data_IF_698955536607
#
_entry.id   IF_698955536607
#
_cell.length_a   1.000
_cell.length_b   1.000
_cell.length_c   1.000
_cell.angle_alpha   90.00
_cell.angle_beta   90.00
_cell.angle_gamma   90.00
#
_symmetry.space_group_name_H-M   'P 1'
#
loop_
_entity.id
_entity.type
_entity.pdbx_description
1 polymer ?
#
# COMPACT_ATOMS: atom_id res chain seq x y z
N UNK A 1 -6.41 9.70 29.36
CA UNK A 1 -5.91 8.63 30.57
C UNK A 1 -6.76 7.20 30.05
N UNK A 2 -6.57 6.63 29.49
CA UNK A 2 -7.01 5.43 29.51
C UNK A 2 -6.48 4.47 30.84
N UNK A 3 -8.20 4.30 31.47
CA UNK A 3 -8.09 3.38 32.54
C UNK A 3 -9.02 2.16 32.34
N UNK A 4 -7.53 0.66 32.58
CA UNK A 4 -8.56 -0.28 31.86
C UNK A 4 -8.67 -0.69 33.30
N UNK A 5 -10.06 -1.31 33.64
CA UNK A 5 -10.42 -1.51 35.09
C UNK A 5 -10.43 -3.25 35.39
N UNK A 6 -10.20 -4.23 35.61
CA UNK A 6 -10.25 -5.56 35.60
C UNK A 6 -11.08 -6.12 36.45
N UNK A 7 -11.94 -6.56 37.25
CA UNK A 7 -12.57 -7.13 37.72
C UNK A 7 -12.85 -8.62 37.69
N UNK A 8 -12.74 -9.37 38.73
CA UNK A 8 -13.17 -10.82 38.70
C UNK A 8 -14.79 -10.49 38.84
N UNK A 9 -15.50 -11.40 37.46
CA UNK A 9 -17.04 -11.63 37.69
C UNK A 9 -17.77 -12.36 38.66
N UNK A 10 -16.68 -13.53 38.83
CA UNK A 10 -17.33 -14.42 40.20
C UNK A 10 -17.08 -13.85 41.62
N UNK A 11 -16.10 -13.26 41.71
CA UNK A 11 -16.27 -12.48 43.22
C UNK A 11 -16.39 -11.10 43.46
N UNK A 12 -16.03 -9.98 42.61
CA UNK A 12 -16.22 -9.13 42.18
C UNK A 12 -15.09 -8.46 42.68
N UNK A 13 -14.11 -8.87 42.80
CA UNK A 13 -12.52 -8.76 43.89
C UNK A 13 -12.24 -7.55 42.48
N UNK A 14 -11.42 -6.72 42.69
CA UNK A 14 -10.53 -5.54 41.67
C UNK A 14 -9.65 -6.55 41.41
N UNK A 15 -9.10 -7.38 40.69
CA UNK A 15 -7.46 -7.90 39.67
C UNK A 15 -6.58 -6.77 39.31
N UNK A 16 -7.05 -6.08 39.21
CA UNK A 16 -6.04 -5.21 38.29
C UNK A 16 -6.29 -4.00 37.32
N UNK A 17 -6.01 -2.27 38.18
CA UNK A 17 -6.15 -1.26 36.90
C UNK A 17 -4.73 -0.93 36.15
N UNK A 18 -5.09 -1.13 34.94
CA UNK A 18 -3.85 -0.68 33.87
C UNK A 18 -4.80 1.02 33.77
N UNK A 19 -3.52 1.56 34.28
CA UNK A 19 -3.62 3.38 33.47
C UNK A 19 -2.66 3.70 32.50
N UNK A 20 -2.83 4.23 31.38
CA UNK A 20 -2.08 4.51 30.44
C UNK A 20 -2.10 6.12 30.47
N UNK A 21 -1.10 6.84 30.43
CA UNK A 21 -0.62 8.13 30.23
C UNK A 21 -1.27 8.94 29.34
N UNK A 22 -1.18 10.38 29.00
CA UNK A 22 -1.97 11.39 27.98
C UNK A 22 -0.92 10.69 26.82
N UNK A 23 0.40 10.13 26.72
CA UNK A 23 1.19 10.52 25.73
C UNK A 23 1.20 9.22 25.18
N UNK A 24 0.31 8.25 25.48
CA UNK A 24 0.53 6.65 25.24
C UNK A 24 0.09 6.07 23.93
N UNK A 25 0.69 5.49 22.94
CA UNK A 25 -0.63 4.92 22.31
C UNK A 25 -0.14 3.28 22.45
N UNK A 26 -1.22 2.56 22.52
CA UNK A 26 -1.06 1.15 23.13
C UNK A 26 -1.57 0.14 21.76
N UNK A 27 -0.63 -0.51 21.26
CA UNK A 27 -0.90 -0.70 19.71
C UNK A 27 -1.15 -2.84 19.81
N UNK A 28 -0.62 -3.19 20.85
CA UNK A 28 -1.22 -4.76 20.91
C UNK A 28 -0.97 -5.24 22.44
N UNK A 29 -2.56 -5.72 22.96
CA UNK A 29 -2.45 -6.14 24.34
C UNK A 29 -2.50 -7.57 24.22
N UNK A 30 -1.61 -8.29 25.07
CA UNK A 30 -1.65 -9.91 25.01
C UNK A 30 -1.63 -10.06 26.53
N UNK A 31 -3.44 -10.95 26.97
CA UNK A 31 -3.99 -11.34 28.20
C UNK A 31 -3.39 -12.98 28.03
N UNK A 32 -2.67 -13.48 29.53
CA UNK A 32 -2.22 -14.87 29.30
C UNK A 32 -3.18 -15.34 30.90
N UNK A 33 -3.81 -16.42 30.54
CA UNK A 33 -4.99 -17.04 31.73
C UNK A 33 -4.62 -18.46 31.97
N UNK A 34 -3.92 -18.54 33.03
CA UNK A 34 -4.20 -20.45 33.35
C UNK A 34 -5.48 -19.86 33.73
N UNK A 35 -5.75 -21.63 33.57
CA UNK A 35 -7.04 -22.21 34.02
C UNK A 35 -6.78 -23.81 34.95
N UNK A 36 -7.44 -23.94 35.76
CA UNK A 36 -7.29 -24.94 36.83
C UNK A 36 -6.93 -26.43 36.11
N UNK A 37 -7.54 -26.73 34.71
CA UNK A 37 -7.43 -28.29 34.87
C UNK A 37 -6.21 -28.39 33.50
N UNK A 38 -5.17 -28.85 33.84
CA UNK A 38 -4.15 -29.29 33.45
C UNK A 38 -2.89 -28.14 32.90
N UNK A 39 -2.24 -27.67 33.99
CA UNK A 39 -0.68 -27.37 33.66
C UNK A 39 -0.37 -26.63 32.40
N UNK A 40 -1.18 -26.20 31.44
CA UNK A 40 -0.79 -25.74 30.00
C UNK A 40 -1.48 -24.21 30.18
N UNK A 41 -0.27 -23.34 30.46
CA UNK A 41 -0.76 -21.86 30.06
C UNK A 41 -1.21 -22.02 28.65
N UNK A 42 -2.39 -21.72 28.24
CA UNK A 42 -2.89 -21.41 27.04
C UNK A 42 -2.72 -19.24 27.29
N UNK A 43 -1.53 -19.02 26.50
CA UNK A 43 -1.41 -18.03 26.28
C UNK A 43 -2.47 -17.37 24.70
N UNK A 44 -3.15 -16.19 24.54
CA UNK A 44 -3.94 -15.82 23.61
C UNK A 44 -3.86 -14.40 23.60
N UNK A 45 -3.59 -13.74 22.46
CA UNK A 45 -3.28 -12.22 22.64
C UNK A 45 -4.81 -12.03 21.95
N UNK A 46 -5.64 -10.62 22.59
CA UNK A 46 -6.70 -10.26 22.73
C UNK A 46 -6.64 -9.10 21.91
N UNK A 47 -5.74 -8.25 21.81
CA UNK A 47 -5.74 -6.53 20.60
C UNK A 47 -4.23 -6.98 19.70
N UNK A 48 -4.93 -7.12 19.10
CA UNK A 48 -3.61 -6.22 18.03
C UNK A 48 -4.85 -5.37 16.57
N UNK A 49 -3.57 -4.24 17.07
CA UNK A 49 -4.10 -3.22 16.45
C UNK A 49 -4.38 -1.96 17.81
N UNK A 50 -4.26 -0.93 17.00
CA UNK A 50 -4.74 -0.20 17.95
C UNK A 50 -6.46 0.30 17.55
N UNK A 51 -6.97 0.29 19.05
CA UNK A 51 -8.50 0.29 19.09
C UNK A 51 -8.76 1.49 20.23
N UNK A 52 -9.64 2.31 20.17
CA UNK A 52 -10.93 2.62 21.34
C UNK A 52 -11.47 1.77 21.79
N UNK A 53 -11.76 1.54 23.01
CA UNK A 53 -13.10 0.26 23.33
C UNK A 53 -14.00 1.52 23.85
N UNK A 54 -14.88 0.44 22.79
CA UNK A 54 -16.53 1.68 22.49
C UNK A 54 -17.11 0.62 23.41
N UNK A 55 -16.86 -0.72 23.84
CA UNK A 55 -18.32 -1.23 24.50
C UNK A 55 -17.29 -2.54 25.36
N UNK A 56 -18.11 -2.81 26.72
CA UNK A 56 -17.61 -3.86 27.55
C UNK A 56 -18.20 -5.28 27.27
N UNK A 57 -18.83 -5.52 26.38
CA UNK A 57 -19.52 -6.73 26.04
C UNK A 57 -18.74 -8.10 25.72
N UNK A 58 -17.64 -7.20 25.10
CA UNK A 58 -16.82 -8.77 24.17
C UNK A 58 -15.96 -9.05 25.29
N UNK A 59 -15.44 -8.67 26.44
CA UNK A 59 -14.74 -8.66 27.93
C UNK A 59 -15.00 -9.53 28.32
N UNK A 60 -16.85 -9.35 28.96
CA UNK A 60 -17.62 -9.83 29.32
C UNK A 60 -17.71 -11.50 28.81
N UNK A 61 -18.00 -11.72 28.00
CA UNK A 61 -18.40 -13.12 26.99
C UNK A 61 -17.25 -14.11 27.29
N UNK A 62 -16.08 -13.72 27.79
CA UNK A 62 -15.39 -14.20 28.04
C UNK A 62 -14.48 -14.57 29.37
N UNK A 63 -14.77 -14.05 30.28
CA UNK A 63 -14.87 -14.18 31.29
C UNK A 63 -15.53 -14.89 32.65
N UNK A 64 -16.89 -14.99 31.57
CA UNK A 64 -17.48 -16.04 32.22
C UNK A 64 -17.21 -17.40 31.95
N UNK A 65 -16.30 -17.98 31.84
CA UNK A 65 -15.64 -19.16 31.55
C UNK A 65 -15.23 -19.28 33.46
N UNK A 66 -15.58 -20.49 33.77
CA UNK A 66 -15.53 -20.32 35.35
C UNK A 66 -13.77 -20.71 35.85
N UNK A 67 -13.29 -20.69 35.73
CA UNK A 67 -11.84 -21.11 35.89
C UNK A 67 -10.53 -19.80 35.70
N UNK A 68 -10.60 -19.11 35.94
CA UNK A 68 -9.42 -18.22 35.88
C UNK A 68 -8.82 -17.64 37.31
N UNK A 69 -8.00 -18.25 37.74
CA UNK A 69 -7.28 -17.64 38.87
C UNK A 69 -6.04 -16.64 38.76
N UNK A 70 -5.38 -17.25 37.92
CA UNK A 70 -4.33 -16.07 37.26
C UNK A 70 -4.20 -15.14 35.99
N UNK A 71 -3.64 -14.00 36.20
CA UNK A 71 -3.59 -13.14 34.77
C UNK A 71 -2.60 -12.60 34.23
N UNK A 72 -1.69 -12.84 33.58
CA UNK A 72 -0.22 -11.67 33.28
C UNK A 72 -0.71 -11.19 31.92
N UNK A 73 -0.07 -9.95 32.16
CA UNK A 73 0.07 -8.96 30.71
C UNK A 73 1.21 -8.66 29.95
N UNK A 74 1.51 -8.87 28.56
CA UNK A 74 2.58 -8.41 28.36
C UNK A 74 2.11 -7.43 27.07
N UNK A 75 3.02 -6.47 27.22
CA UNK A 75 2.85 -5.14 26.31
C UNK A 75 3.80 -4.96 25.15
N UNK A 76 3.47 -5.45 23.99
CA UNK A 76 4.29 -6.54 23.01
C UNK A 76 5.09 -4.96 22.05
N UNK A 77 4.34 -3.84 21.96
CA UNK A 77 4.80 -2.82 20.89
C UNK A 77 4.47 -1.48 21.24
N UNK A 78 5.16 -0.52 21.68
CA UNK A 78 5.44 0.86 22.12
C UNK A 78 5.33 1.86 21.16
N UNK A 79 4.59 2.64 20.82
CA UNK A 79 4.56 4.43 19.66
C UNK A 79 4.56 5.20 21.00
N UNK A 80 5.51 6.06 20.14
CA UNK A 80 5.57 7.62 21.19
C UNK A 80 4.75 8.33 20.34
N UNK A 81 3.97 9.11 20.82
CA UNK A 81 3.54 10.90 20.18
C UNK A 81 5.06 11.69 20.91
N UNK A 82 5.44 12.45 19.58
CA UNK A 82 6.44 13.45 19.93
C UNK A 82 5.91 14.38 19.24
N UNK A 83 5.67 15.70 20.40
CA UNK A 83 5.17 17.25 19.71
C UNK A 83 6.13 17.53 19.20
N UNK A 84 6.15 18.36 18.09
CA UNK A 84 6.89 18.75 17.08
C UNK A 84 6.35 20.61 16.97
N UNK A 85 6.99 21.53 17.74
CA UNK A 85 7.15 22.93 17.09
C UNK A 85 7.36 23.28 16.46
N UNK A 86 7.24 24.29 15.46
CA UNK A 86 6.81 24.51 13.35
C UNK A 86 5.89 25.83 13.80
N UNK A 87 6.87 27.01 13.22
CA UNK A 87 5.74 28.34 13.28
C UNK A 87 5.02 28.54 14.29
N UNK A 88 5.11 28.37 15.17
CA UNK A 88 4.55 28.31 16.50
C UNK A 88 3.46 27.49 16.42
N UNK A 89 3.00 26.68 15.65
CA UNK A 89 1.89 25.42 15.76
C UNK A 89 2.77 23.87 15.99
N UNK A 90 2.09 23.17 17.08
CA UNK A 90 2.29 22.25 17.76
C UNK A 90 1.64 21.29 17.03
N UNK A 91 2.85 20.52 16.44
CA UNK A 91 2.28 19.41 14.99
C UNK A 91 2.62 17.53 16.16
N UNK A 92 1.78 16.87 16.09
CA UNK A 92 2.48 15.76 16.84
C UNK A 92 2.66 14.78 15.96
N UNK A 93 3.72 14.06 15.92
CA UNK A 93 4.41 13.12 14.90
C UNK A 93 4.40 11.76 15.90
N UNK A 94 3.82 10.63 15.00
CA UNK A 94 3.88 9.21 15.92
C UNK A 94 4.92 8.35 15.21
N UNK A 95 6.22 8.51 16.25
CA UNK A 95 7.18 7.25 16.57
C UNK A 95 7.18 6.25 17.00
N UNK A 96 8.38 5.40 16.36
CA UNK A 96 8.82 4.57 17.20
C UNK A 96 10.20 4.69 18.26
N UNK A 97 10.25 4.29 19.35
CA UNK A 97 11.70 4.16 20.43
C UNK A 97 12.59 4.09 19.55
N UNK A 98 12.90 3.43 18.53
CA UNK A 98 14.16 2.22 17.98
C UNK A 98 14.05 2.60 16.55
N UNK A 99 12.93 3.82 16.59
CA UNK A 99 13.39 5.04 15.35
C UNK A 99 14.55 5.36 15.35
N UNK A 100 15.49 5.70 14.56
CA UNK A 100 16.95 6.51 14.08
C UNK A 100 16.36 8.20 13.87
N UNK A 101 17.18 8.68 15.08
CA UNK A 101 17.25 10.30 14.56
C UNK A 101 16.70 10.81 12.90
N UNK A 102 17.67 10.18 12.03
CA UNK A 102 17.37 10.13 10.22
C UNK A 102 15.98 10.01 9.74
N UNK A 103 15.57 8.55 10.62
CA UNK A 103 14.17 8.46 9.33
C UNK A 103 12.97 9.65 10.57
N UNK A 104 13.21 9.27 11.48
CA UNK A 104 12.40 10.78 12.45
C UNK A 104 12.32 11.92 11.76
N UNK A 105 13.25 12.22 11.64
CA UNK A 105 12.95 13.80 10.93
C UNK A 105 12.59 13.89 9.08
N UNK A 106 12.58 12.60 8.57
CA UNK A 106 12.23 12.42 7.38
C UNK A 106 10.23 12.34 7.51
N UNK A 107 10.07 11.41 8.78
CA UNK A 107 9.13 11.66 9.14
C UNK A 107 7.95 13.06 9.72
N UNK A 108 8.76 14.15 10.20
CA UNK A 108 8.59 15.50 10.75
C UNK A 108 8.46 16.25 9.29
N UNK A 109 9.86 16.21 8.28
CA UNK A 109 9.68 16.81 6.92
C UNK A 109 8.81 16.55 6.25
N UNK A 110 8.12 15.19 5.63
CA UNK A 110 6.70 14.92 5.39
C UNK A 110 5.70 15.01 5.89
N UNK A 111 5.89 15.11 7.25
CA UNK A 111 4.28 15.78 8.32
C UNK A 111 3.93 17.44 7.77
N UNK A 112 5.36 18.00 7.99
CA UNK A 112 5.27 19.27 7.70
C UNK A 112 5.12 20.06 6.33
N UNK A 113 4.90 18.88 5.40
CA UNK A 113 4.85 19.07 4.08
C UNK A 113 6.51 20.37 3.81
N UNK A 114 7.86 19.93 3.93
CA UNK A 114 8.67 20.41 3.50
C UNK A 114 8.97 20.23 2.57
N UNK A 115 10.05 20.79 1.93
CA UNK A 115 10.35 20.41 0.30
C UNK A 115 11.08 19.00 0.46
N UNK A 116 11.73 18.40 -0.30
CA UNK A 116 12.09 16.88 -0.17
C UNK A 116 13.70 17.29 0.12
N UNK A 117 14.28 18.04 0.00
CA UNK A 117 15.80 18.58 0.12
C UNK A 117 15.91 19.45 1.53
N UNK A 118 14.78 19.26 2.25
CA UNK A 118 15.02 20.04 3.84
C UNK A 118 15.48 19.07 4.94
N UNK A 119 16.02 19.07 5.61
CA UNK A 119 16.41 18.84 7.02
C UNK A 119 16.45 19.44 8.00
N UNK A 120 15.19 19.51 8.82
CA UNK A 120 14.96 19.92 9.82
C UNK A 120 15.79 19.76 11.03
N UNK A 121 16.44 21.00 11.81
CA UNK A 121 17.36 21.02 12.74
C UNK A 121 16.31 20.10 14.22
N UNK A 122 16.42 19.41 14.75
CA UNK A 122 15.69 19.14 16.13
C UNK A 122 16.36 20.12 17.67
N UNK A 123 15.65 20.82 17.87
CA UNK A 123 16.44 21.22 19.51
C UNK A 123 15.37 20.73 20.23
N UNK A 124 16.60 20.17 21.28
CA UNK A 124 15.71 19.49 22.38
C UNK A 124 16.42 20.24 23.69
N UNK A 125 15.06 20.94 24.34
CA UNK A 125 15.61 21.81 25.39
C UNK A 125 16.69 22.95 24.92
N UNK A 126 16.39 23.21 24.15
CA UNK A 126 17.91 24.04 23.85
C UNK A 126 18.75 23.58 23.10
N UNK A 127 19.43 22.17 23.25
CA UNK A 127 20.39 21.49 22.78
C UNK A 127 19.84 21.43 21.36
N UNK A 128 20.89 21.59 20.16
CA UNK A 128 20.72 20.93 18.87
C UNK A 128 21.11 19.39 18.79
N UNK A 129 20.32 18.33 18.18
CA UNK A 129 20.69 17.04 17.97
C UNK A 129 21.41 17.09 16.77
N UNK A 130 22.40 16.43 16.68
CA UNK A 130 23.75 16.57 16.04
C UNK A 130 22.85 15.09 14.96
N UNK A 131 22.29 15.69 13.92
CA UNK A 131 21.77 15.10 12.56
C UNK A 131 23.05 14.08 12.09
N UNK A 132 24.19 13.99 11.85
CA UNK A 132 25.60 13.49 11.05
C UNK A 132 25.87 12.87 12.20
N UNK A 133 26.42 13.14 13.32
CA UNK A 133 27.05 12.40 14.21
C UNK A 133 26.32 11.37 15.08
N UNK A 134 24.67 11.40 15.06
CA UNK A 134 23.93 10.88 15.91
C UNK A 134 22.59 10.29 15.13
N UNK A 135 22.76 10.43 13.23
CA UNK A 135 21.53 9.73 12.56
C UNK A 135 21.39 8.28 12.37
N UNK A 136 22.09 7.41 13.07
CA UNK A 136 21.72 5.98 13.11
C UNK A 136 21.11 5.91 15.13
N UNK A 137 21.45 6.67 15.74
CA UNK A 137 20.96 6.24 16.96
C UNK A 137 19.83 6.54 17.30
N UNK A 138 18.66 5.86 18.06
CA UNK A 138 17.46 5.72 18.48
C UNK A 138 17.40 7.27 19.39
N UNK A 139 15.64 7.47 18.89
CA UNK A 139 15.19 8.09 19.80
C UNK A 139 15.35 8.18 21.07
N UNK A 140 15.20 7.04 21.49
CA UNK A 140 15.43 6.62 22.92
C UNK A 140 16.67 7.26 23.74
N UNK A 141 17.55 6.60 22.73
CA UNK A 141 19.14 7.33 23.37
C UNK A 141 19.60 8.75 22.98
N UNK A 142 19.00 9.12 22.08
CA UNK A 142 19.01 10.97 22.28
C UNK A 142 18.16 11.63 23.40
N UNK A 143 17.64 11.05 23.57
CA UNK A 143 16.52 11.48 25.16
C UNK A 143 15.83 11.97 24.39
N UNK A 144 14.80 11.62 23.37
CA UNK A 144 13.62 11.94 22.57
C UNK A 144 12.61 10.80 23.52
N UNK A 145 11.97 10.88 23.87
CA UNK A 145 11.08 10.35 24.72
C UNK A 145 9.33 10.85 24.81
N UNK A 146 8.24 9.94 25.04
CA UNK A 146 7.12 10.73 25.15
C UNK A 146 6.68 11.69 25.64
N UNK A 147 6.08 12.67 25.25
CA UNK A 147 5.62 13.93 25.85
C UNK A 147 6.40 15.25 25.97
N UNK A 148 7.64 14.97 24.97
CA UNK A 148 8.78 15.62 24.95
C UNK A 148 8.61 16.54 23.30
N UNK A 149 8.44 17.89 23.76
CA UNK A 149 8.30 18.88 22.48
C UNK A 149 9.96 18.85 22.26
N UNK A 150 9.83 18.89 20.50
CA UNK A 150 10.82 18.85 19.90
C UNK A 150 10.63 20.42 19.17
N UNK A 151 11.59 21.37 19.15
CA UNK A 151 11.48 22.84 18.63
C UNK A 151 12.20 22.60 17.26
N UNK A 152 11.56 22.96 16.10
CA UNK A 152 12.35 22.93 14.56
C UNK A 152 12.52 24.34 14.93
N UNK A 153 13.73 25.33 14.89
CA UNK A 153 13.87 26.40 14.33
C UNK A 153 13.80 26.71 13.16
N UNK A 154 12.72 28.23 12.88
CA UNK A 154 12.91 28.89 11.24
C UNK A 154 14.45 29.51 11.09
N UNK A 155 15.14 28.63 10.62
CA UNK A 155 17.15 29.74 10.30
C UNK A 155 16.68 29.32 8.74
N UNK A 156 16.63 30.80 8.60
CA UNK A 156 16.22 31.63 6.92
C UNK A 156 18.06 31.57 6.45
N UNK A 157 19.12 30.32 6.95
CA UNK A 157 19.91 30.00 6.39
C UNK A 157 19.92 28.41 5.98
N UNK A 158 19.46 28.18 5.18
CA UNK A 158 19.69 27.23 4.42
C UNK A 158 20.91 26.60 3.89
N UNK A 159 21.37 26.23 4.75
CA UNK A 159 23.08 25.68 4.36
C UNK A 159 22.72 24.53 3.32
N UNK A 160 22.59 24.84 2.18
CA UNK A 160 22.87 23.05 1.18
C UNK A 160 24.57 22.91 1.27
N UNK A 161 24.53 21.79 2.00
CA UNK A 161 25.60 20.70 2.22
C UNK A 161 25.47 19.68 1.85
N UNK A 162 25.77 19.21 0.37
CA UNK A 162 25.72 18.54 -0.42
C UNK A 162 27.40 17.57 -0.37
N UNK A 163 27.25 16.32 0.70
CA UNK A 163 27.72 15.29 0.62
C UNK A 163 27.25 13.72 1.14
N UNK A 164 27.31 12.93 -0.08
CA UNK A 164 27.58 11.72 -0.02
C UNK A 164 25.74 11.35 0.52
N UNK A 165 25.58 10.35 -0.05
CA UNK A 165 24.47 9.13 -0.44
C UNK A 165 24.38 8.95 0.81
N UNK A 166 23.60 8.64 1.91
CA UNK A 166 23.27 7.54 2.80
C UNK A 166 22.71 6.27 2.26
N UNK A 167 23.35 5.16 1.79
CA UNK A 167 22.48 4.26 1.47
C UNK A 167 21.73 3.79 2.86
N UNK A 168 20.27 3.83 2.29
CA UNK A 168 19.53 2.80 3.09
C UNK A 168 19.27 1.59 3.19
N UNK A 169 20.42 1.42 4.00
CA UNK A 169 19.88 -0.12 4.78
C UNK A 169 19.75 -0.17 5.89
N UNK A 170 17.96 -0.61 6.08
CA UNK A 170 17.14 -1.69 6.16
C UNK A 170 16.21 -1.73 6.53
N UNK A 171 15.55 -3.29 6.55
CA UNK A 171 14.40 -4.24 6.25
C UNK A 171 13.86 -4.04 4.67
N UNK A 172 14.34 -4.20 3.52
CA UNK A 172 14.31 -5.82 3.26
C UNK A 172 13.16 -6.81 2.88
N UNK A 173 12.29 -5.83 1.70
CA UNK A 173 11.75 -6.43 0.69
C UNK A 173 10.44 -5.71 -0.18
N UNK A 174 9.49 -4.84 0.82
CA UNK A 174 8.57 -4.12 0.42
C UNK A 174 9.05 -2.85 -0.09
N UNK A 175 10.50 -2.61 0.42
CA UNK A 175 10.61 -0.72 0.31
C UNK A 175 11.62 -0.86 -0.54
N UNK A 176 12.24 -1.56 -1.04
CA UNK A 176 13.00 -1.51 -2.18
C UNK A 176 12.52 -1.59 -3.24
N UNK A 177 11.34 -2.26 -3.31
CA UNK A 177 10.32 -2.14 -4.80
C UNK A 177 9.83 -0.68 -4.87
N UNK A 178 9.44 -0.35 -3.53
CA UNK A 178 9.04 1.44 -3.71
C UNK A 178 9.86 2.48 -4.21
N UNK A 179 11.61 2.00 -3.87
CA UNK A 179 12.08 2.84 -4.73
C UNK A 179 12.47 2.81 -5.94
N UNK A 180 11.81 1.86 -6.54
CA UNK A 180 11.97 1.47 -7.90
C UNK A 180 10.90 2.23 -8.52
N UNK A 181 10.03 2.66 -7.85
CA UNK A 181 8.64 3.51 -8.48
C UNK A 181 9.00 5.05 -8.02
N UNK A 182 10.21 5.38 -7.68
CA UNK A 182 10.88 6.79 -7.40
C UNK A 182 12.05 6.97 -8.76
N UNK A 183 12.65 5.74 -9.19
CA UNK A 183 13.84 5.53 -9.99
C UNK A 183 12.76 5.52 -11.19
N UNK A 184 11.34 5.27 -11.22
CA UNK A 184 10.44 5.59 -12.73
C UNK A 184 10.22 6.74 -13.30
N UNK A 185 10.34 7.37 -12.06
CA UNK A 185 9.59 8.60 -12.56
C UNK A 185 10.64 9.80 -13.59
N UNK A 186 11.92 9.45 -12.96
CA UNK A 186 13.16 10.21 -13.56
C UNK A 186 13.39 9.68 -15.38
N UNK A 187 12.39 8.33 -15.40
CA UNK A 187 12.86 7.66 -16.93
C UNK A 187 11.44 7.91 -17.39
N UNK A 188 10.71 8.74 -16.93
CA UNK A 188 9.17 8.94 -17.74
C UNK A 188 9.14 9.68 -18.82
N UNK A 189 9.16 9.98 -19.80
CA UNK A 189 9.00 10.41 -21.41
C UNK A 189 7.50 11.11 -21.39
N UNK A 190 7.82 12.42 -21.34
CA UNK A 190 6.39 12.96 -21.12
C UNK A 190 5.91 12.81 -22.88
N UNK A 191 5.49 12.12 -23.48
CA UNK A 191 4.79 11.79 -25.50
C UNK A 191 3.66 10.86 -25.81
N UNK A 192 3.01 10.57 -26.16
CA UNK A 192 2.23 9.83 -26.89
C UNK A 192 2.67 8.38 -27.26
N UNK A 193 1.72 7.48 -26.55
CA UNK A 193 1.99 5.90 -27.07
C UNK A 193 1.12 5.86 -28.56
N UNK A 194 0.00 6.74 -28.25
CA UNK A 194 -1.29 6.61 -29.12
C UNK A 194 -1.46 8.02 -29.29
N UNK A 195 -1.66 8.48 -30.63
CA UNK A 195 -2.09 10.01 -31.09
C UNK A 195 -3.89 9.82 -30.27
N UNK A 196 -3.90 10.80 -30.13
CA UNK A 196 -5.59 11.06 -30.18
C UNK A 196 -6.94 10.44 -31.07
N UNK A 197 -6.13 11.10 -32.09
CA UNK A 197 -6.83 10.77 -33.87
C UNK A 197 -6.68 9.48 -34.25
N UNK A 198 -5.63 8.61 -33.24
CA UNK A 198 -5.26 7.21 -33.88
C UNK A 198 -5.68 5.96 -33.20
N UNK A 199 -6.49 6.68 -32.06
CA UNK A 199 -8.10 5.60 -31.55
C UNK A 199 -8.90 5.07 -32.34
N UNK A 200 -9.18 4.31 -32.44
CA UNK A 200 -10.42 3.40 -33.09
C UNK A 200 -11.28 3.31 -31.83
N UNK A 201 -13.03 4.47 -32.27
CA UNK A 201 -13.61 4.58 -31.83
C UNK A 201 -14.90 3.35 -31.75
N UNK A 202 -14.69 2.33 -32.58
CA UNK A 202 -15.54 1.71 -33.12
C UNK A 202 -15.37 -0.15 -32.58
N UNK A 203 -13.94 0.10 -31.54
CA UNK A 203 -13.77 -1.14 -30.99
C UNK A 203 -15.13 -1.58 -29.77
N UNK A 204 -15.62 -0.54 -29.86
CA UNK A 204 -17.13 -0.54 -28.43
C UNK A 204 -18.03 -2.12 -29.42
N UNK A 205 -17.73 -1.91 -30.67
CA UNK A 205 -18.94 -3.06 -31.67
C UNK A 205 -18.25 -4.38 -31.63
N UNK A 206 -16.78 -4.52 -31.31
CA UNK A 206 -15.97 -5.65 -31.50
C UNK A 206 -16.11 -6.53 -30.31
N UNK A 207 -15.69 -5.82 -29.07
CA UNK A 207 -16.36 -6.48 -27.53
C UNK A 207 -17.71 -6.82 -27.25
N UNK A 208 -18.56 -6.67 -27.95
CA UNK A 208 -20.36 -6.89 -27.52
C UNK A 208 -20.25 -8.07 -27.38
N UNK A 209 -20.70 -9.08 -26.14
CA UNK A 209 -20.46 -10.31 -25.94
C UNK A 209 -19.29 -11.22 -25.83
N UNK A 210 -17.92 -10.30 -25.60
CA UNK A 210 -16.68 -11.11 -25.25
C UNK A 210 -16.63 -10.95 -23.28
N UNK A 211 -16.50 -12.60 -22.70
CA UNK A 211 -16.31 -12.42 -21.37
C UNK A 211 -15.35 -12.37 -20.98
N UNK A 212 -14.96 -12.32 -19.62
CA UNK A 212 -13.89 -12.57 -18.81
C UNK A 212 -13.70 -14.11 -18.75
N UNK A 213 -12.18 -14.12 -18.71
CA UNK A 213 -12.07 -15.76 -18.24
C UNK A 213 -10.91 -15.99 -17.65
N UNK A 214 -11.70 -16.19 -16.55
CA UNK A 214 -11.53 -16.20 -14.96
C UNK A 214 -10.23 -17.58 -14.89
N UNK A 215 -9.22 -17.19 -14.65
CA UNK A 215 -8.10 -18.68 -14.34
C UNK A 215 -7.90 -18.83 -12.88
N UNK A 216 -8.12 -17.49 -12.02
CA UNK A 216 -7.81 -18.01 -10.75
C UNK A 216 -9.03 -16.36 -10.14
N UNK A 217 -9.99 -16.79 -10.13
CA UNK A 217 -11.27 -16.22 -9.48
C UNK A 217 -10.80 -15.42 -8.27
N UNK A 218 -10.10 -15.65 -7.31
CA UNK A 218 -9.65 -14.74 -6.06
C UNK A 218 -9.81 -15.88 -5.30
N UNK A 219 -9.04 -16.04 -3.84
CA UNK A 219 -10.00 -16.11 -2.59
C UNK A 219 -10.94 -15.21 -2.12
N UNK A 220 -10.67 -14.01 -2.30
CA UNK A 220 -11.55 -13.36 -1.61
C UNK A 220 -10.66 -12.78 -0.60
N UNK A 221 -9.52 -13.38 -0.10
CA UNK A 221 -8.90 -13.02 0.95
C UNK A 221 -8.38 -11.48 1.02
N UNK A 222 -7.57 -10.71 2.01
CA UNK A 222 -7.26 -9.42 2.40
C UNK A 222 -6.61 -9.12 1.21
N UNK A 223 -5.71 -9.25 -0.03
CA UNK A 223 -5.97 -8.91 -0.82
C UNK A 223 -6.17 -9.43 -2.45
N UNK A 224 -6.22 -8.52 -3.07
CA UNK A 224 -6.69 -9.38 -4.75
C UNK A 224 -5.35 -10.25 -5.13
N UNK A 225 -5.85 -11.36 -5.42
CA UNK A 225 -5.04 -12.50 -6.15
C UNK A 225 -6.28 -13.13 -7.17
N UNK A 226 -7.16 -12.44 -8.09
CA UNK A 226 -7.47 -12.82 -9.42
C UNK A 226 -6.49 -12.56 -10.18
N UNK A 227 -6.47 -13.52 -11.39
CA UNK A 227 -5.98 -14.36 -12.27
C UNK A 227 -6.87 -14.06 -13.77
N UNK A 228 -7.41 -12.91 -14.49
CA UNK A 228 -7.80 -12.85 -15.71
C UNK A 228 -7.64 -12.29 -16.90
N UNK A 229 -7.92 -13.16 -18.05
CA UNK A 229 -7.95 -12.48 -19.34
C UNK A 229 -8.88 -11.68 -19.72
N UNK A 230 -8.62 -10.46 -20.29
CA UNK A 230 -9.52 -9.97 -20.80
C UNK A 230 -9.78 -9.62 -22.19
N UNK A 231 -10.94 -9.25 -22.55
CA UNK A 231 -11.35 -9.20 -24.26
C UNK A 231 -10.16 -8.61 -24.75
N UNK A 232 -10.47 -8.05 -26.09
CA UNK A 232 -9.71 -7.62 -26.77
C UNK A 232 -9.27 -5.79 -26.92
N UNK A 233 -8.17 -5.43 -26.03
CA UNK A 233 -8.86 -3.91 -26.02
C UNK A 233 -8.04 -3.16 -26.62
N UNK A 234 -7.27 -3.85 -27.29
CA UNK A 234 -6.25 -3.09 -28.91
C UNK A 234 -6.71 -3.45 -29.98
N UNK A 235 -6.77 -3.10 -31.55
CA UNK A 235 -7.08 -3.65 -32.47
C UNK A 235 -5.30 -3.82 -32.70
N UNK A 236 -5.54 -4.95 -34.13
CA UNK A 236 -3.95 -4.84 -34.20
C UNK A 236 -3.15 -3.81 -34.97
N UNK A 237 -3.79 -2.90 -35.15
CA UNK A 237 -3.29 -2.13 -35.62
C UNK A 237 -2.72 -0.37 -34.43
N UNK A 238 -3.25 -0.43 -33.72
CA UNK A 238 -3.45 0.52 -32.57
C UNK A 238 -1.98 -0.49 -31.37
N UNK A 239 -2.06 -1.93 -31.83
CA UNK A 239 -0.41 -2.57 -31.78
C UNK A 239 0.24 -2.36 -31.72
N UNK A 240 0.45 -2.53 -33.22
CA UNK A 240 1.30 -1.76 -34.25
C UNK A 240 1.93 -0.81 -34.03
N UNK A 241 0.97 0.30 -33.94
CA UNK A 241 1.59 1.89 -33.67
C UNK A 241 1.91 2.20 -32.13
N UNK A 242 1.83 1.57 -31.09
CA UNK A 242 2.34 1.21 -30.58
C UNK A 242 3.66 0.92 -30.28
N UNK A 243 3.83 0.01 -30.49
CA UNK A 243 5.41 -0.66 -30.92
C UNK A 243 6.25 -0.02 -31.82
N UNK A 244 5.77 0.95 -32.75
CA UNK A 244 6.41 2.11 -33.46
C UNK A 244 6.52 3.36 -32.88
N UNK A 245 5.98 3.40 -32.00
CA UNK A 245 6.00 4.91 -31.37
C UNK A 245 6.98 4.92 -29.75
N UNK A 246 7.00 3.34 -29.43
CA UNK A 246 8.07 2.89 -28.51
C UNK A 246 9.24 2.98 -28.79
N UNK A 247 9.68 2.15 -30.46
CA UNK A 247 10.55 2.13 -30.75
C UNK A 247 11.17 3.32 -31.39
N UNK A 248 10.81 4.46 -31.67
CA UNK A 248 10.95 5.83 -31.33
C UNK A 248 11.76 6.44 -30.61
N UNK A 249 11.14 6.00 -29.38
CA UNK A 249 10.87 6.52 -27.95
C UNK A 249 12.97 6.02 -27.20
N UNK A 250 13.16 5.82 -28.36
CA UNK A 250 14.84 5.18 -27.86
C UNK A 250 14.53 3.85 -26.39
N UNK A 251 13.72 2.32 -26.58
CA UNK A 251 13.78 1.66 -25.66
C UNK A 251 15.24 1.51 -24.84
N UNK A 252 15.71 1.79 -23.67
CA UNK A 252 17.19 1.44 -23.41
C UNK A 252 17.11 0.20 -22.25
N UNK A 253 17.63 -0.06 -22.06
CA UNK A 253 18.49 -1.78 -21.41
C UNK A 253 18.01 -1.65 -20.25
N UNK A 254 17.21 -2.51 -19.72
CA UNK A 254 17.39 -2.13 -18.03
C UNK A 254 18.41 -3.06 -17.20
N UNK A 255 19.51 -2.43 -16.97
CA UNK A 255 21.04 -2.35 -16.88
C UNK A 255 21.21 -2.09 -15.41
N UNK A 256 20.28 -1.22 -14.48
CA UNK A 256 20.58 -1.17 -13.41
C UNK A 256 20.97 -1.83 -12.14
N UNK A 257 22.22 -1.28 -11.43
CA UNK A 257 23.20 -2.17 -10.84
C UNK A 257 22.14 -3.69 -9.88
N UNK A 258 21.18 -2.88 -9.44
CA UNK A 258 20.67 -3.47 -8.29
C UNK A 258 19.57 -5.16 -8.84
N UNK A 259 19.28 -4.75 -9.97
CA UNK A 259 18.56 -5.63 -11.04
C UNK A 259 19.63 -6.40 -11.61
N UNK A 260 21.06 -6.57 -12.12
CA UNK A 260 21.83 -7.64 -12.49
C UNK A 260 21.33 -9.54 -12.09
N UNK A 261 21.08 -9.32 -13.41
CA UNK A 261 21.11 -11.07 -13.11
C UNK A 261 19.56 -11.65 -12.62
N UNK A 262 18.44 -10.46 -12.58
CA UNK A 262 17.03 -10.87 -12.23
C UNK A 262 16.08 -10.65 -13.47
N UNK A 263 16.60 -9.62 -14.31
CA UNK A 263 16.04 -9.03 -15.70
C UNK A 263 17.29 -8.85 -17.15
N UNK A 264 16.49 -9.26 -17.95
CA UNK A 264 16.98 -8.76 -19.47
C UNK A 264 15.93 -8.51 -20.15
N UNK A 265 15.49 -6.76 -20.50
CA UNK A 265 14.79 -6.52 -21.59
C UNK A 265 15.59 -4.97 -21.95
N UNK A 266 14.76 -4.56 -22.98
CA UNK A 266 14.75 -3.14 -23.25
C UNK A 266 13.08 -2.73 -22.63
N UNK A 267 13.16 -1.32 -22.16
CA UNK A 267 12.28 -0.54 -22.25
C UNK A 267 12.23 0.83 -22.40
N UNK A 268 10.76 1.39 -22.83
CA UNK A 268 10.31 2.70 -22.39
C UNK A 268 9.19 3.23 -21.55
N UNK A 269 9.38 3.82 -20.64
CA UNK A 269 8.51 4.59 -19.20
C UNK A 269 7.90 5.74 -20.51
N UNK A 270 6.43 6.17 -20.41
CA UNK A 270 5.53 6.96 -21.02
C UNK A 270 4.56 7.15 -20.64
N UNK A 271 4.21 8.66 -19.76
CA UNK A 271 3.70 9.53 -19.47
C UNK A 271 1.96 9.37 -20.29
N UNK A 272 1.47 8.67 -20.98
CA UNK A 272 0.16 8.93 -21.87
C UNK A 272 -1.57 9.16 -20.91
N UNK A 273 -1.51 10.27 -20.73
CA UNK A 273 -3.20 10.45 -19.63
C UNK A 273 -4.10 9.86 -20.93
N UNK A 274 -3.98 10.60 -21.74
CA UNK A 274 -5.44 10.03 -23.28
C UNK A 274 -5.00 8.38 -23.50
N UNK A 275 -4.37 8.21 -23.33
CA UNK A 275 -4.29 6.13 -23.37
C UNK A 275 -4.90 6.12 -22.25
N UNK A 276 -4.53 6.80 -20.82
CA UNK A 276 -4.92 5.97 -19.62
C UNK A 276 -6.66 6.00 -19.52
N UNK A 277 -7.46 7.27 -20.18
CA UNK A 277 -8.57 7.34 -20.10
C UNK A 277 -9.23 6.46 -21.21
N UNK A 278 -8.85 6.44 -22.13
CA UNK A 278 -9.28 5.97 -23.59
C UNK A 278 -8.94 4.24 -22.98
N UNK A 279 -8.00 3.89 -22.89
CA UNK A 279 -7.78 2.64 -21.94
C UNK A 279 -9.28 2.30 -21.08
N UNK A 280 -9.13 2.69 -20.38
CA UNK A 280 -9.96 2.57 -18.95
C UNK A 280 -11.57 2.36 -19.27
N UNK A 281 -11.67 3.71 -20.32
CA UNK A 281 -13.99 2.96 -21.13
C UNK A 281 -13.44 1.91 -21.83
N UNK A 282 -12.69 1.34 -22.12
CA UNK A 282 -12.62 0.02 -22.72
C UNK A 282 -12.95 -1.24 -21.89
N UNK A 283 -11.79 -1.07 -20.67
CA UNK A 283 -11.31 -2.17 -20.00
C UNK A 283 -12.15 -2.27 -18.43
N UNK A 284 -12.58 -0.97 -18.34
CA UNK A 284 -13.43 -0.84 -17.12
C UNK A 284 -14.66 -2.21 -16.81
N UNK A 285 -15.39 -2.17 -17.72
CA UNK A 285 -16.31 -3.54 -17.74
C UNK A 285 -15.95 -4.44 -16.94
N UNK A 286 -14.81 -4.96 -18.06
CA UNK A 286 -13.64 -6.03 -18.03
C UNK A 286 -12.92 -6.47 -16.43
N UNK A 287 -12.65 -5.04 -15.86
CA UNK A 287 -11.97 -5.09 -14.88
C UNK A 287 -12.77 -5.04 -13.48
N UNK A 288 -14.33 -4.66 -13.69
CA UNK A 288 -15.16 -4.82 -12.35
C UNK A 288 -15.58 -6.19 -12.59
N UNK A 289 -16.20 -7.23 -14.05
CA UNK A 289 -16.72 -8.40 -13.89
C UNK A 289 -15.17 -9.46 -13.41
N UNK A 290 -14.03 -9.05 -13.46
CA UNK A 290 -12.94 -9.87 -13.07
C UNK A 290 -12.17 -9.87 -11.76
N UNK A 291 -13.01 -8.75 -11.19
CA UNK A 291 -12.81 -8.19 -9.67
C UNK A 291 -14.45 -8.34 -8.97
N UNK A 292 -15.07 -8.60 -9.32
CA UNK A 292 -16.32 -9.15 -8.51
C UNK A 292 -16.00 -9.82 -7.31
N UNK A 293 -16.44 -9.53 -6.47
CA UNK A 293 -16.04 -10.20 -4.84
C UNK A 293 -14.77 -10.43 -4.64
N UNK A 294 -14.11 -9.39 -4.95
CA UNK A 294 -12.51 -9.24 -4.53
C UNK A 294 -12.39 -7.95 -3.69
N UNK A 295 -11.42 -8.14 -3.11
CA UNK A 295 -11.18 -7.19 -1.96
C UNK A 295 -10.78 -5.95 -2.95
N UNK A 296 -10.95 -4.50 -2.88
CA UNK A 296 -10.07 -3.79 -3.51
C UNK A 296 -9.08 -2.84 -2.81
N UNK A 297 -8.67 -3.59 -1.49
CA UNK A 297 -7.59 -3.02 -0.82
C UNK A 297 -6.41 -3.60 -1.08
N UNK A 298 -5.44 -2.31 -1.65
CA UNK A 298 -4.32 -2.10 -2.52
C UNK A 298 -3.09 -2.86 -1.81
N UNK A 299 -1.87 -3.46 -1.91
CA UNK A 299 -0.79 -3.85 -1.30
C UNK A 299 -0.32 -2.23 -0.63
N UNK A 300 0.04 -3.05 0.85
CA UNK A 300 0.95 -2.17 1.55
C UNK A 300 0.79 -1.39 2.93
N UNK A 301 1.16 -0.64 3.83
CA UNK A 301 1.21 -0.21 4.70
C UNK A 301 0.07 1.30 4.56
N UNK A 302 -0.78 1.24 5.68
CA UNK A 302 -1.93 2.42 5.70
C UNK A 302 -3.01 2.03 4.91
N UNK A 303 -3.12 0.97 4.59
CA UNK A 303 -4.34 0.80 3.35
C UNK A 303 -5.66 0.32 4.00
N UNK A 304 -5.63 0.33 5.59
CA UNK A 304 -6.94 0.34 6.17
C UNK A 304 -8.14 0.54 5.52
N UNK A 305 -9.69 0.69 5.41
CA UNK A 305 -10.64 1.04 5.17
C UNK A 305 -11.13 1.01 3.81
N UNK A 306 -12.46 1.64 2.74
CA UNK A 306 -13.28 0.80 2.14
C UNK A 306 -12.06 2.26 0.59
N UNK A 307 -11.92 1.06 -0.75
CA UNK A 307 -11.61 1.47 -1.50
C UNK A 307 -12.71 1.45 -2.91
N UNK A 308 -12.03 2.21 -3.99
CA UNK A 308 -12.98 2.26 -5.32
C UNK A 308 -12.65 1.81 -6.55
N UNK A 309 -12.25 1.61 -7.70
CA UNK A 309 -12.08 1.97 -8.91
C UNK A 309 -11.65 2.82 -9.12
N UNK A 310 -10.88 3.80 -9.75
CA UNK A 310 -10.65 5.00 -9.97
C UNK A 310 -9.95 5.24 -12.07
N UNK A 311 -9.24 4.30 -11.95
CA UNK A 311 -8.66 4.10 -13.47
C UNK A 311 -7.75 3.07 -13.78
N UNK A 312 -6.66 3.91 -14.54
CA UNK A 312 -5.50 2.67 -15.06
C UNK A 312 -4.16 4.42 -14.36
N UNK A 313 -3.05 4.02 -14.26
CA UNK A 313 -1.81 4.19 -14.11
C UNK A 313 -1.81 4.98 -15.98
N UNK A 314 -1.44 6.38 -15.64
CA UNK A 314 -0.55 7.04 -16.85
C UNK A 314 0.40 6.72 -17.17
N UNK A 315 1.21 6.10 -16.15
CA UNK A 315 2.79 6.17 -16.49
C UNK A 315 2.88 4.67 -17.27
N UNK A 316 3.29 4.30 -18.45
CA UNK A 316 2.93 2.76 -19.17
C UNK A 316 4.28 2.65 -19.37
N UNK A 317 4.44 1.00 -18.72
CA UNK A 317 5.62 0.52 -19.69
C UNK A 317 5.64 -0.42 -20.71
N UNK A 318 6.58 -0.02 -21.88
CA UNK A 318 6.30 -0.73 -22.80
C UNK A 318 8.04 -1.61 -22.71
N UNK A 319 7.82 -3.13 -22.67
CA UNK A 319 8.82 -4.07 -22.68
C UNK A 319 8.94 -4.59 -23.53
N UNK A 320 10.16 -4.93 -24.11
CA UNK A 320 10.72 -5.76 -24.83
C UNK A 320 12.04 -6.80 -24.46
N UNK A 321 11.51 -8.22 -24.44
CA UNK A 321 12.30 -9.38 -24.58
C UNK A 321 12.90 -9.74 -25.82
N UNK A 322 14.15 -9.40 -26.32
CA UNK A 322 14.05 -10.39 -27.27
C UNK A 322 15.53 -11.05 -27.15
N UNK A 323 16.00 -12.50 -27.92
CA UNK A 323 16.78 -13.25 -27.71
C UNK A 323 17.23 -13.62 -26.40
N UNK A 324 17.61 -14.55 -25.60
CA UNK A 324 18.05 -14.65 -24.49
C UNK A 324 17.55 -13.46 -23.04
N UNK A 325 16.64 -12.79 -23.57
CA UNK A 325 15.55 -11.62 -22.89
C UNK A 325 14.79 -12.52 -21.65
N UNK A 326 14.23 -11.70 -20.59
CA UNK A 326 14.12 -12.59 -19.15
C UNK A 326 13.22 -11.62 -18.29
N UNK A 327 12.61 -12.06 -17.46
CA UNK A 327 12.36 -11.36 -16.76
C UNK A 327 11.99 -12.58 -15.26
N UNK A 328 12.51 -13.02 -14.05
CA UNK A 328 12.91 -13.51 -13.38
C UNK A 328 12.04 -14.15 -12.30
N UNK A 329 11.23 -14.83 -11.53
CA UNK A 329 10.09 -14.95 -10.67
C UNK A 329 10.14 -13.80 -10.07
N UNK A 330 8.87 -13.10 -9.77
CA UNK A 330 8.83 -11.76 -8.83
C UNK A 330 7.55 -11.64 -8.30
N UNK A 331 6.80 -10.56 -7.94
CA UNK A 331 5.82 -9.96 -7.53
C UNK A 331 6.22 -8.41 -7.88
N UNK A 332 4.78 -7.74 -8.28
CA UNK A 332 4.88 -6.72 -8.84
C UNK A 332 4.51 -5.21 -7.84
N UNK A 333 5.93 -4.78 -8.01
CA UNK A 333 6.07 -3.33 -6.42
C UNK A 333 4.00 -2.42 -6.96
N UNK A 334 3.92 -2.32 -5.54
CA UNK A 334 2.69 -1.54 -5.54
C UNK A 334 2.70 0.16 -6.55
N UNK A 335 2.34 0.96 -7.04
CA UNK A 335 1.93 2.28 -6.87
C UNK A 335 1.53 3.09 -6.19
N UNK A 336 1.58 4.16 -5.71
CA UNK A 336 1.36 4.72 -4.69
C UNK A 336 1.59 6.38 -4.83
N UNK A 337 0.74 7.28 -4.82
CA UNK A 337 0.54 8.63 -5.56
C UNK A 337 1.39 9.28 -4.39
N UNK A 338 0.02 8.57 -3.54
CA UNK A 338 -0.39 9.21 -1.76
C UNK A 338 -0.95 8.24 -1.46
N UNK A 339 -1.19 8.35 0.29
CA UNK A 339 -2.01 7.87 0.98
C UNK A 339 -3.29 7.34 0.44
N UNK A 340 -3.99 7.97 -0.30
CA UNK A 340 -5.47 7.72 -0.72
C UNK A 340 -5.34 7.41 -2.13
N UNK A 341 -4.17 7.04 -3.34
CA UNK A 341 -4.41 6.87 -4.56
C UNK A 341 -3.40 5.75 -4.57
N UNK A 342 -3.40 4.33 -4.79
CA UNK A 342 -2.59 2.94 -5.48
C UNK A 342 -2.75 2.33 -5.88
N UNK A 343 -2.58 1.79 -7.01
CA UNK A 343 -2.66 0.66 -7.32
C UNK A 343 -2.80 -1.01 -6.94
N UNK A 344 -3.79 -1.57 -7.74
CA UNK A 344 -4.63 -2.89 -6.75
C UNK A 344 -3.75 -3.85 -7.89
N UNK A 345 -3.70 -3.96 -9.12
CA UNK A 345 -3.76 -5.28 -9.68
C UNK A 345 -3.17 -4.64 -11.09
N UNK A 346 -1.92 -5.20 -12.03
CA UNK A 346 -1.46 -5.05 -12.86
C UNK A 346 -1.95 -5.82 -14.29
N UNK A 347 -2.74 -4.71 -15.10
CA UNK A 347 -2.68 -4.96 -16.59
C UNK A 347 -2.10 -5.00 -17.72
N UNK A 348 -1.27 -6.19 -18.20
CA UNK A 348 -0.84 -6.37 -18.86
C UNK A 348 -1.29 -7.00 -20.57
N UNK A 349 -0.60 -6.34 -21.37
CA UNK A 349 -1.12 -6.38 -22.73
C UNK A 349 -0.03 -6.70 -23.66
N UNK A 350 -0.04 -7.85 -24.44
CA UNK A 350 0.87 -8.28 -25.24
C UNK A 350 0.65 -7.26 -26.25
N UNK A 351 1.40 -6.65 -27.18
CA UNK A 351 1.20 -6.07 -28.44
C UNK A 351 1.93 -6.93 -29.46
N UNK A 352 2.48 -8.11 -29.18
CA UNK A 352 2.64 -9.01 -30.14
C UNK A 352 2.27 -10.24 -29.75
N UNK A 353 2.18 -11.67 -30.10
CA UNK A 353 1.52 -12.48 -29.50
C UNK A 353 2.47 -13.68 -29.37
N UNK A 354 3.84 -13.27 -29.16
CA UNK A 354 4.90 -13.95 -29.18
C UNK A 354 5.02 -14.27 -27.16
N UNK A 355 6.15 -15.54 -27.19
CA UNK A 355 5.99 -16.08 -25.50
C UNK A 355 5.04 -16.35 -24.84
N UNK A 356 5.24 -16.29 -23.39
CA UNK A 356 4.19 -16.08 -22.07
C UNK A 356 4.57 -15.61 -20.47
N UNK A 357 3.73 -15.61 -19.80
CA UNK A 357 3.82 -15.15 -18.56
C UNK A 357 3.40 -16.42 -17.85
N UNK A 358 4.21 -16.85 -16.77
CA UNK A 358 4.00 -17.98 -15.89
C UNK A 358 3.64 -17.62 -14.31
N UNK A 359 2.55 -17.88 -13.99
CA UNK A 359 2.55 -17.42 -12.29
C UNK A 359 2.81 -18.71 -11.78
N UNK A 360 2.76 -18.88 -10.67
CA UNK A 360 3.52 -19.78 -9.24
C UNK A 360 2.46 -19.37 -8.54
N UNK A 361 1.99 -20.18 -8.42
CA UNK A 361 0.21 -20.65 -7.00
C UNK A 361 1.47 -21.46 -6.19
N UNK A 362 1.51 -21.59 -4.34
CA UNK A 362 1.85 -22.01 -3.70
C UNK A 362 0.76 -22.98 -3.55
N UNK A 363 1.42 -24.53 -3.49
CA UNK A 363 1.08 -25.82 -2.93
C UNK A 363 -0.01 -26.03 -1.68
N UNK A 364 0.74 -25.03 -1.24
CA UNK A 364 0.88 -25.06 0.89
C UNK A 364 0.53 -23.40 1.49
N UNK A 365 -0.37 -23.50 2.07
CA UNK A 365 -0.46 -22.12 3.17
C UNK A 365 0.68 -21.57 3.35
N UNK A 366 1.55 -20.67 3.66
CA UNK A 366 2.71 -20.23 4.22
C UNK A 366 2.27 -19.02 4.98
N UNK A 367 2.39 -18.19 6.16
CA UNK A 367 2.28 -17.09 6.53
C UNK A 367 3.98 -16.57 5.95
N UNK A 368 3.45 -15.95 5.33
CA UNK A 368 5.03 -15.64 4.44
C UNK A 368 5.15 -13.91 4.78
N UNK A 369 4.20 -13.65 5.86
CA UNK A 369 4.48 -11.93 6.08
C UNK A 369 5.41 -11.31 7.04
N UNK A 370 6.50 -10.43 6.62
CA UNK A 370 7.60 -10.16 7.13
C UNK A 370 8.90 -10.99 5.64
N UNK A 371 8.40 -11.94 5.26
CA UNK A 371 9.81 -12.57 4.61
C UNK A 371 9.62 -11.88 3.34
N UNK A 372 10.83 -12.11 3.15
CA UNK A 372 12.09 -11.67 0.97
C UNK A 372 10.97 -12.62 0.37
N UNK A 373 11.18 -12.76 -0.66
CA UNK A 373 10.71 -13.42 -1.92
C UNK A 373 12.09 -15.04 -2.00
N UNK A 374 13.18 -14.30 -1.41
CA UNK A 374 14.19 -15.48 -1.43
C UNK A 374 13.86 -16.62 -0.12
N UNK A 375 13.50 -16.33 1.07
CA UNK A 375 13.18 -16.76 2.12
C UNK A 375 11.83 -17.88 1.84
N UNK A 376 10.76 -16.76 1.49
CA UNK A 376 9.51 -17.53 1.57
C UNK A 376 9.43 -18.63 -0.35
N UNK A 377 10.40 -18.90 -0.66
CA UNK A 377 11.46 -19.93 -1.88
C UNK A 377 12.19 -20.82 -1.07
N UNK A 378 12.78 -20.20 -0.28
CA UNK A 378 13.49 -21.39 0.95
C UNK A 378 12.35 -22.24 1.49
N UNK A 379 12.00 -21.47 2.57
CA UNK A 379 10.70 -22.48 3.34
C UNK A 379 9.66 -23.12 2.62
N UNK A 380 9.12 -22.90 1.29
CA UNK A 380 8.58 -23.85 0.65
C UNK A 380 9.63 -24.57 -0.45
N UNK A 381 10.52 -24.99 0.27
CA UNK A 381 11.67 -25.34 -1.10
C UNK A 381 11.92 -25.50 -2.20
N UNK A 382 11.87 -24.69 -2.03
CA UNK A 382 12.03 -24.05 -3.58
C UNK A 382 10.87 -23.74 -4.52
N UNK A 383 11.16 -23.29 -5.94
CA UNK A 383 9.86 -22.87 -6.73
C UNK A 383 9.35 -24.48 -7.66
N UNK A 384 9.88 -25.33 -7.67
CA UNK A 384 9.97 -26.63 -8.25
C UNK A 384 8.76 -27.48 -7.16
N UNK A 385 9.18 -27.36 -5.97
CA UNK A 385 8.35 -28.00 -4.83
C UNK A 385 7.42 -27.74 -4.20
N UNK A 386 7.14 -26.12 -4.16
CA UNK A 386 6.72 -25.17 -3.10
C UNK A 386 5.19 -24.54 -4.54
N UNK A 387 5.37 -25.12 -5.32
CA UNK A 387 4.56 -23.65 -6.63
C UNK A 387 3.80 -24.68 -7.61
N UNK A 388 2.86 -24.68 -8.03
CA UNK A 388 2.41 -24.94 -9.08
C UNK A 388 2.41 -24.16 -10.28
N UNK A 389 3.02 -24.27 -11.20
CA UNK A 389 2.87 -23.25 -12.46
C UNK A 389 1.55 -23.06 -13.50
N UNK A 390 1.44 -21.91 -13.59
CA UNK A 390 0.10 -22.07 -14.59
C UNK A 390 1.19 -20.67 -16.04
N UNK A 391 1.43 -21.56 -17.40
CA UNK A 391 1.49 -21.06 -18.54
C UNK A 391 0.42 -20.05 -19.13
N UNK A 392 0.42 -18.49 -18.90
CA UNK A 392 -0.68 -18.13 -19.57
C UNK A 392 -0.27 -17.60 -21.23
N UNK A 393 -0.42 -17.94 -22.11
CA UNK A 393 -0.53 -17.25 -23.58
C UNK A 393 -1.24 -16.30 -23.65
N UNK A 394 -1.32 -15.25 -24.65
CA UNK A 394 -2.85 -14.18 -25.25
C UNK A 394 -2.25 -13.64 -26.09
N UNK A 395 -3.07 -13.26 -27.03
CA UNK A 395 -2.95 -13.27 -28.19
C UNK A 395 -2.80 -11.51 -27.94
N UNK A 396 -2.11 -10.72 -29.11
CA UNK A 396 -1.84 -9.43 -29.05
C UNK A 396 -3.11 -8.73 -29.07
N UNK A 397 -3.12 -7.31 -28.13
CA UNK A 397 -4.31 -6.44 -28.02
C UNK A 397 -4.82 -6.89 -26.72
N UNK A 398 -4.72 -8.31 -26.62
CA UNK A 398 -5.69 -8.85 -25.11
C UNK A 398 -5.37 -8.68 -23.85
N UNK A 399 -5.82 -8.25 -22.86
CA UNK A 399 -5.56 -7.72 -21.55
C UNK A 399 -5.13 -8.95 -20.83
N UNK A 400 -4.57 -8.89 -19.95
CA UNK A 400 -4.34 -10.16 -18.78
C UNK A 400 -4.07 -9.17 -17.64
N UNK A 401 -5.35 -9.23 -16.55
CA UNK A 401 -5.43 -8.57 -15.28
C UNK A 401 -4.57 -10.07 -14.78
N UNK A 402 -4.30 -9.49 -13.22
CA UNK A 402 -3.51 -10.37 -12.04
C UNK A 402 -3.27 -9.16 -10.71
N UNK A 403 -3.64 -9.51 -9.62
CA UNK A 403 -3.07 -9.20 -8.55
C UNK A 403 -1.69 -9.12 -8.49
N UNK A 404 -1.21 -8.24 -7.82
CA UNK A 404 0.48 -7.66 -7.84
C UNK A 404 1.10 -8.53 -7.03
N UNK A 405 -0.05 -9.34 -6.03
CA UNK A 405 0.72 -10.28 -5.35
C UNK A 405 0.89 -11.61 -5.61
N UNK A 406 0.24 -11.48 -6.93
CA UNK A 406 0.98 -12.85 -7.59
C UNK A 406 2.43 -13.62 -8.08
N UNK A 407 2.99 -14.33 -7.56
CA UNK A 407 3.69 -14.57 -7.92
C UNK A 407 4.49 -14.60 -9.60
N UNK A 408 5.13 -14.10 -10.21
CA UNK A 408 5.08 -14.45 -11.71
C UNK A 408 6.28 -14.31 -12.42
N UNK A 409 6.50 -14.67 -14.05
CA UNK A 409 7.95 -14.46 -14.47
C UNK A 409 7.73 -13.87 -16.07
N UNK A 410 8.58 -13.50 -16.49
CA UNK A 410 8.44 -12.96 -18.24
C UNK A 410 9.05 -14.10 -18.93
N UNK A 411 8.52 -15.07 -19.67
CA UNK A 411 9.30 -15.71 -20.50
C UNK A 411 9.19 -15.68 -21.98
N UNK A 412 10.11 -15.21 -22.47
CA UNK A 412 10.50 -14.54 -23.81
C UNK A 412 10.05 -15.91 -25.04
N UNK A 413 9.63 -15.36 -26.20
CA UNK A 413 9.35 -16.24 -27.37
C UNK A 413 10.69 -17.13 -27.17
N UNK A 414 10.30 -18.39 -28.01
CA UNK A 414 11.39 -19.11 -28.39
C UNK A 414 12.40 -18.68 -29.59
N UNK A 415 13.50 -19.02 -29.92
CA UNK A 415 14.50 -18.83 -30.80
C UNK A 415 14.70 -17.29 -31.22
N UNK A 416 14.27 -16.53 -32.62
CA UNK A 416 14.88 -15.25 -33.13
C UNK A 416 13.78 -13.84 -32.57
N UNK A 417 12.48 -14.73 -32.18
CA UNK A 417 11.31 -13.70 -31.87
C UNK A 417 11.39 -12.84 -30.73
N UNK A 418 11.30 -11.44 -30.92
CA UNK A 418 11.03 -10.54 -29.87
C UNK A 418 9.28 -10.44 -29.23
N UNK A 419 9.36 -10.45 -27.68
CA UNK A 419 8.36 -10.61 -27.18
C UNK A 419 8.39 -8.73 -26.45
N UNK A 420 7.09 -7.90 -27.03
CA UNK A 420 6.77 -6.86 -26.61
C UNK A 420 5.59 -6.34 -25.58
N UNK A 421 5.49 -6.28 -24.63
CA UNK A 421 4.38 -5.51 -24.06
C UNK A 421 4.13 -4.56 -23.22
N UNK A 422 2.66 -4.06 -23.28
CA UNK A 422 2.57 -2.77 -23.12
C UNK A 422 1.75 -3.25 -21.15
N UNK A 423 2.39 -2.17 -20.00
CA UNK A 423 2.17 -2.61 -18.72
C UNK A 423 1.57 -1.44 -18.45
N UNK A 424 0.45 -1.13 -17.28
CA UNK A 424 0.13 -0.71 -16.58
C UNK A 424 -1.03 -0.89 -15.11
N UNK A 425 -0.94 -0.32 -14.69
CA UNK A 425 -1.36 -1.26 -12.89
C UNK A 425 -3.10 -0.28 -13.04
N UNK A 426 -3.88 -0.92 -12.88
CA UNK A 426 -5.29 -0.13 -12.20
C UNK A 426 -5.40 0.57 -10.84
N UNK A 427 -5.90 1.55 -10.87
CA UNK A 427 -5.64 2.40 -9.55
C UNK A 427 -7.19 2.11 -8.56
N UNK A 428 -6.75 2.57 -7.62
CA UNK A 428 -7.70 2.09 -6.55
C UNK A 428 -7.89 3.68 -5.86
N UNK A 429 -8.56 4.16 -5.08
CA UNK A 429 -9.23 5.33 -4.24
C UNK A 429 -9.44 4.89 -3.19
N UNK A 430 -9.23 5.73 -2.12
CA UNK A 430 -9.67 5.60 -0.36
C UNK A 430 -10.82 6.04 -0.97
N UNK A 431 -12.39 5.97 -0.37
CA UNK A 431 -13.29 6.74 -0.17
C UNK A 431 -12.78 6.93 1.39
N UNK A 432 -12.71 8.97 1.10
CA UNK A 432 -12.87 9.51 2.55
C UNK A 432 -14.58 9.87 2.87
N UNK A 433 -14.91 9.02 4.12
CA UNK A 433 -15.92 9.57 4.57
C UNK A 433 -16.00 10.89 5.06
N UNK A 434 -16.79 11.47 4.85
CA UNK A 434 -17.38 12.53 5.01
C UNK A 434 -18.25 12.69 5.94
N UNK A 435 -18.42 13.02 7.49
CA UNK A 435 -19.39 12.65 8.13
C UNK A 435 -20.27 13.82 7.74
N UNK A 436 -21.36 13.91 7.52
CA UNK A 436 -22.91 14.08 7.17
C UNK A 436 -22.97 15.26 8.75
N UNK A 437 -22.55 15.97 8.63
CA UNK A 437 -22.97 16.88 9.53
C UNK A 437 -24.89 16.97 9.63
N UNK A 438 -25.19 16.28 10.30
CA UNK A 438 -26.78 16.59 10.28
C UNK A 438 -27.37 17.91 10.88
N UNK A 439 -27.88 18.60 9.70
CA UNK A 439 -27.95 20.24 10.36
C UNK A 439 -28.80 20.02 11.80
N UNK A 440 -28.09 21.00 12.88
CA UNK A 440 -29.06 20.97 14.17
C UNK A 440 -29.90 21.31 14.31
N UNK A 441 -31.26 20.52 14.19
CA UNK A 441 -32.47 20.76 14.62
C UNK A 441 -32.77 21.61 15.03
N UNK A 442 -33.14 22.77 14.69
CA UNK A 442 -33.59 24.07 15.17
C UNK A 442 -34.53 23.78 16.77
N UNK A 443 -34.40 23.86 17.98
CA UNK A 443 -34.91 23.74 19.15
C UNK A 443 -35.27 25.32 19.34
N UNK A 444 -36.86 24.98 18.89
CA UNK A 444 -37.44 26.06 18.92
C UNK A 444 -37.27 26.95 19.98
N UNK A 445 -37.32 28.13 20.12
CA UNK A 445 -37.20 29.13 21.10
C UNK A 445 -38.69 29.87 20.49
N UNK A 446 -39.19 30.05 21.49
CA UNK A 446 -40.82 30.22 21.50
C UNK A 446 -40.42 31.95 21.30
N UNK A 447 -40.83 32.30 20.43
CA UNK A 447 -41.19 33.79 20.48
C UNK A 447 -42.52 33.60 20.10
N UNK A 448 -43.49 34.01 21.23
CA UNK A 448 -44.47 34.71 21.47
C UNK A 448 -44.53 36.19 21.55
N UNK A 449 -45.23 36.63 20.17
CA UNK A 449 -45.82 37.12 20.08
C UNK A 449 -47.00 37.78 18.96
N UNK A 450 -48.23 37.88 19.57
CA UNK A 450 -49.06 39.21 19.65
C UNK A 450 -50.02 38.95 18.10
N UNK A 451 -51.11 38.66 18.45
CA UNK A 451 -52.38 39.36 16.79
C UNK A 451 -53.23 40.11 17.96
N UNK A 452 -53.08 41.43 18.04
CA UNK A 452 -54.32 42.43 18.44
C UNK A 452 -55.43 41.83 17.10
N UNK A 453 -56.30 41.36 17.37
CA UNK A 453 -57.75 41.40 16.82
C UNK A 453 -58.48 42.59 16.72
N UNK A 454 -58.74 43.62 15.75
CA UNK A 454 -59.58 44.59 16.02
C UNK A 454 -60.28 44.17 14.79
N UNK A 455 -61.80 44.16 15.64
CA UNK A 455 -63.38 44.11 14.35
C UNK A 455 -62.96 44.47 12.80
N UNK A 456 -64.07 43.82 12.30
CA UNK A 456 -65.42 44.28 11.39
C UNK A 456 -66.20 43.01 10.57
N UNK A 457 -67.63 43.36 11.63
CA UNK A 457 -68.67 42.61 10.50
C UNK A 457 -69.21 41.34 10.90
#
# INVERSE_FOLDING_TARGET
MLAVHVCSVATGQELCIISAGRDWTVHELSVKVATQLGAKLHSQTFLQGPRVLESTESLNDFLETEDAKTLELQLLRKSWVVTVEYEDEAVDIEAYPECTLQAFGVLVADRLQLPAATRPSFYLQDKPLDWDGEAETSLADVGIQPGVTLQVPFTSNLELMCKGRPALQSRRSEFLESNAALCLIDQCQEDFLLPKDEFCEDLAEWSIGQSVDSLHPGTGGFLCDSLAKLPRLFTPDECRKIVRSSEKLAMAPMDVACFRGTRRYQRVVVRDETLARKLWERAEPYVREALEGQSLRPLGFGCAGDWELEGLNHCFRVNSYGPGGFLKPHRDAPFAQHSNLRSLCTLLIPLDSVGRTRFFHPVKPLDFRGMTLNEELEARGGLAAGFEALDVRLSAGRGLLFGQSLLHEGIPAEGSERKILLRTDVLVRRRLHIPTVLPLGCFGLGLRRFMVGLNKT
#
